data_IF_919326711292
#
_entry.id   IF_919326711292
#
_cell.length_a   1.000
_cell.length_b   1.000
_cell.length_c   1.000
_cell.angle_alpha   90.00
_cell.angle_beta   90.00
_cell.angle_gamma   90.00
#
_symmetry.space_group_name_H-M   'P 1'
#
loop_
_entity.id
_entity.type
_entity.pdbx_description
1 polymer ?
#
# COMPACT_ATOMS: atom_id res chain seq x y z
N UNK A 1 -3.90 -11.00 10.58
CA UNK A 1 -3.27 -9.86 10.24
C UNK A 1 -1.53 -10.60 10.23
N UNK A 2 -0.98 -10.32 9.27
CA UNK A 2 0.65 -10.88 9.69
C UNK A 2 1.83 -10.17 10.17
N UNK A 3 1.95 -9.21 11.16
CA UNK A 3 2.71 -8.22 11.63
C UNK A 3 3.89 -8.95 11.36
N UNK A 4 4.13 -10.23 11.36
CA UNK A 4 5.67 -10.09 11.18
C UNK A 4 6.03 -10.08 9.81
N UNK A 5 5.39 -10.02 9.34
CA UNK A 5 5.59 -10.17 7.71
C UNK A 5 5.32 -9.06 6.90
N UNK A 6 4.82 -7.79 7.57
CA UNK A 6 4.64 -6.35 7.18
C UNK A 6 6.36 -6.02 7.35
N UNK A 7 6.28 -5.21 6.05
CA UNK A 7 7.47 -4.68 5.54
C UNK A 7 7.37 -3.17 5.16
N UNK A 8 8.46 -2.72 5.46
CA UNK A 8 8.50 -1.25 4.84
C UNK A 8 9.75 -1.01 3.94
N UNK A 9 9.96 -0.74 2.58
CA UNK A 9 10.85 -0.70 2.06
C UNK A 9 12.19 0.69 2.41
N UNK A 10 13.04 0.18 2.08
CA UNK A 10 14.43 1.05 3.12
C UNK A 10 14.69 2.14 1.72
N UNK A 11 14.41 2.88 1.99
CA UNK A 11 14.22 4.03 0.89
C UNK A 11 15.07 6.14 1.92
N UNK A 12 16.28 6.19 1.11
CA UNK A 12 17.12 7.54 1.84
C UNK A 12 16.13 8.64 2.26
N UNK A 13 15.32 8.66 1.07
CA UNK A 13 13.48 9.60 1.54
C UNK A 13 12.95 9.71 2.22
N UNK A 14 12.58 8.00 3.13
CA UNK A 14 12.09 8.09 3.93
C UNK A 14 12.61 7.33 5.40
N UNK A 15 14.10 7.18 5.18
CA UNK A 15 14.70 6.80 6.55
C UNK A 15 14.88 7.05 7.76
N UNK A 16 14.98 8.55 7.83
CA UNK A 16 14.40 9.19 9.03
C UNK A 16 13.53 9.63 9.64
N UNK A 17 12.17 9.47 8.47
CA UNK A 17 10.60 9.77 9.07
C UNK A 17 9.98 8.07 9.23
N UNK A 18 10.67 7.05 8.98
CA UNK A 18 10.14 6.01 9.66
C UNK A 18 11.15 5.32 10.38
N UNK A 19 10.05 4.87 11.43
CA UNK A 19 10.54 4.30 13.14
C UNK A 19 11.12 2.77 13.17
N UNK A 20 11.86 2.34 12.91
CA UNK A 20 12.47 0.76 12.51
C UNK A 20 12.73 0.64 13.63
N UNK A 21 12.05 -0.61 13.51
CA UNK A 21 12.41 -2.02 14.69
C UNK A 21 11.28 -2.91 14.62
N UNK A 22 10.76 -3.48 15.62
CA UNK A 22 9.83 -4.82 15.48
C UNK A 22 8.46 -4.95 14.34
N UNK A 23 7.96 -3.55 14.43
CA UNK A 23 7.28 -3.33 13.54
C UNK A 23 6.90 -2.84 12.41
N UNK A 24 8.27 -1.67 11.98
CA UNK A 24 8.28 -1.35 11.07
C UNK A 24 9.83 -2.10 10.47
N UNK A 25 9.78 -2.68 10.08
CA UNK A 25 11.20 -4.04 9.42
C UNK A 25 11.04 -3.85 8.19
N UNK A 26 12.73 -3.37 8.09
CA UNK A 26 13.29 -3.06 6.71
C UNK A 26 13.06 -4.06 5.27
N UNK A 27 12.76 -3.59 4.12
CA UNK A 27 13.30 -4.23 3.08
C UNK A 27 13.96 -3.62 1.95
N UNK A 28 14.64 -4.70 1.29
CA UNK A 28 15.58 -4.06 0.25
C UNK A 28 14.84 -3.51 -0.83
N UNK A 29 14.93 -2.30 -1.82
CA UNK A 29 14.52 -2.36 -2.61
C UNK A 29 14.55 -3.12 -3.85
N UNK A 30 15.37 -3.61 -3.80
CA UNK A 30 15.60 -5.26 -4.91
C UNK A 30 14.33 -6.28 -4.68
N UNK A 31 14.13 -6.64 -3.30
CA UNK A 31 13.03 -7.67 -2.59
C UNK A 31 11.45 -7.33 -3.13
N UNK A 32 11.73 -5.98 -2.94
CA UNK A 32 10.18 -5.01 -3.01
C UNK A 32 10.36 -5.54 -4.80
N UNK A 33 10.84 -5.30 -5.53
CA UNK A 33 10.77 -4.98 -7.32
C UNK A 33 10.22 -6.52 -7.21
N UNK A 34 11.04 -7.96 -6.78
CA UNK A 34 10.96 -8.96 -6.79
C UNK A 34 9.45 -9.43 -6.78
N UNK A 35 8.95 -9.15 -5.34
CA UNK A 35 7.92 -9.32 -4.99
C UNK A 35 6.52 -8.66 -5.86
N UNK A 36 7.16 -7.25 -5.75
CA UNK A 36 5.84 -6.21 -7.07
C UNK A 36 5.64 -6.99 -8.26
N UNK A 37 6.92 -7.34 -9.31
CA UNK A 37 7.01 -8.38 -10.47
C UNK A 37 6.34 -9.61 -10.11
N UNK A 38 6.67 -10.27 -8.82
CA UNK A 38 5.42 -11.69 -8.83
C UNK A 38 4.13 -11.12 -8.43
N UNK A 39 3.78 -10.06 -8.04
CA UNK A 39 2.29 -9.45 -8.13
C UNK A 39 1.65 -9.57 -8.69
N UNK A 40 2.54 -8.50 -10.01
CA UNK A 40 1.79 -8.08 -11.53
C UNK A 40 1.93 -9.32 -12.57
N UNK A 41 2.47 -10.61 -11.76
CA UNK A 41 2.49 -11.42 -13.16
C UNK A 41 1.78 -12.01 -12.96
N UNK A 42 1.52 -12.95 -11.31
CA UNK A 42 0.10 -13.28 -11.01
C UNK A 42 -1.40 -12.55 -11.57
N UNK A 43 -1.00 -11.70 -11.56
CA UNK A 43 -2.76 -10.32 -11.45
C UNK A 43 -2.67 -10.68 -12.87
N UNK A 44 -1.44 -10.67 -14.43
CA UNK A 44 -1.96 -10.45 -15.55
C UNK A 44 -2.27 -12.10 -16.20
N UNK A 45 -1.86 -13.12 -15.34
CA UNK A 45 -2.47 -14.32 -15.56
C UNK A 45 -4.16 -14.55 -15.60
N UNK A 46 -4.98 -13.09 -14.92
CA UNK A 46 -6.14 -13.85 -14.50
C UNK A 46 -7.15 -13.43 -15.73
N UNK A 47 -8.10 -13.83 -16.11
CA UNK A 47 -9.25 -13.76 -17.20
C UNK A 47 -10.04 -12.46 -16.78
N UNK A 48 -9.84 -12.04 -15.02
CA UNK A 48 -11.05 -10.43 -14.74
C UNK A 48 -10.10 -10.25 -13.54
N UNK A 49 -9.84 -8.72 -13.91
CA UNK A 49 -9.48 -8.27 -11.95
C UNK A 49 -9.97 -7.46 -12.09
N UNK A 50 -9.94 -7.18 -10.41
CA UNK A 50 -11.57 -5.66 -9.96
C UNK A 50 -10.20 -4.50 -9.76
N UNK A 51 -10.41 -3.46 -10.18
CA UNK A 51 -9.87 -1.78 -9.86
C UNK A 51 -10.99 -1.11 -9.20
N UNK A 52 -10.44 -0.99 -8.08
CA UNK A 52 -11.25 0.33 -7.14
C UNK A 52 -10.48 1.15 -7.02
N UNK A 53 -11.02 2.41 -7.49
CA UNK A 53 -10.54 3.44 -6.67
C UNK A 53 -11.34 4.61 -5.56
N UNK A 54 -10.61 5.50 -5.18
CA UNK A 54 -11.50 5.85 -3.90
C UNK A 54 -10.12 6.63 -3.11
N UNK A 55 -10.75 7.51 -1.69
CA UNK A 55 -10.06 8.05 -1.00
C UNK A 55 -9.89 7.69 0.19
N UNK A 56 -8.55 7.48 1.21
CA UNK A 56 -8.07 7.43 2.49
C UNK A 56 -8.46 8.65 3.17
N UNK A 57 -9.46 9.02 3.75
CA UNK A 57 -9.83 10.77 4.26
C UNK A 57 -10.56 10.99 3.87
N UNK A 58 -11.32 11.85 4.75
CA UNK A 58 -13.10 12.48 4.06
C UNK A 58 -12.57 13.83 3.74
N UNK A 59 -11.42 14.49 4.19
CA UNK A 59 -11.14 16.05 3.97
C UNK A 59 -10.59 16.20 2.70
N UNK A 60 -10.98 17.23 1.85
CA UNK A 60 -10.49 16.98 0.90
C UNK A 60 -9.07 17.39 0.70
N UNK A 61 -8.47 18.08 1.52
CA UNK A 61 -7.22 19.04 1.52
C UNK A 61 -6.20 18.12 2.12
N UNK A 62 -6.58 16.84 2.41
CA UNK A 62 -5.79 16.16 3.75
C UNK A 62 -6.02 14.75 2.75
N UNK A 63 -7.01 14.06 2.37
CA UNK A 63 -7.27 12.65 1.61
C UNK A 63 -6.18 12.43 0.52
N UNK A 64 -5.85 11.03 0.69
CA UNK A 64 -4.99 10.32 0.05
C UNK A 64 -6.19 9.65 -1.45
N UNK A 65 -5.34 9.52 -2.71
CA UNK A 65 -5.92 8.86 -3.69
C UNK A 65 -5.37 7.78 -3.70
N UNK A 66 -6.52 6.55 -3.89
CA UNK A 66 -5.77 5.07 -3.52
C UNK A 66 -6.57 4.45 -4.75
N UNK A 67 -5.98 3.75 -5.22
CA UNK A 67 -6.31 2.02 -6.36
C UNK A 67 -5.85 1.39 -5.58
N UNK A 68 -6.83 0.22 -6.10
CA UNK A 68 -6.60 -1.49 -5.45
C UNK A 68 -6.93 -1.73 -6.57
N UNK A 69 -5.49 -2.49 -7.10
CA UNK A 69 -5.96 -3.55 -8.05
C UNK A 69 -5.58 -5.58 -7.32
N UNK A 70 -7.43 -6.04 -7.42
CA UNK A 70 -7.35 -7.02 -7.04
C UNK A 70 -7.46 -7.97 -7.91
N UNK A 71 -7.56 -9.39 -7.72
CA UNK A 71 -8.34 -10.47 -8.34
C UNK A 71 -9.61 -10.88 -7.85
N UNK A 72 -9.94 -10.62 -6.58
CA UNK A 72 -10.91 -11.46 -6.08
C UNK A 72 -12.20 -9.86 -5.80
N UNK A 73 -13.50 -10.45 -6.15
CA UNK A 73 -14.33 -10.16 -6.30
C UNK A 73 -14.56 -8.81 -4.74
N UNK A 74 -14.60 -10.23 -3.58
CA UNK A 74 -15.20 -9.65 -1.83
C UNK A 74 -13.67 -9.08 -1.92
N UNK A 75 -12.47 -8.78 -2.28
CA UNK A 75 -11.35 -7.61 -1.99
C UNK A 75 -11.70 -6.38 -2.59
N UNK A 76 -12.73 -6.50 -3.79
CA UNK A 76 -12.77 -5.24 -4.37
C UNK A 76 -13.78 -4.45 -3.61
N UNK A 77 -15.00 -5.24 -3.66
CA UNK A 77 -16.11 -4.99 -2.75
C UNK A 77 -15.77 -4.64 -0.92
N UNK A 78 -14.59 -5.19 -0.54
CA UNK A 78 -14.58 -4.65 0.84
C UNK A 78 -13.67 -3.17 0.85
N UNK A 79 -12.92 -3.30 -0.45
CA UNK A 79 -12.38 -1.86 -0.41
C UNK A 79 -13.03 -0.33 -0.71
N UNK A 80 -13.99 -0.99 -1.25
CA UNK A 80 -15.40 0.39 -1.67
C UNK A 80 -16.11 0.43 -1.09
N UNK A 81 -16.44 -0.44 0.39
CA UNK A 81 -17.09 0.07 1.62
C UNK A 81 -16.12 0.63 2.84
N UNK A 82 -14.16 0.32 2.30
CA UNK A 82 -13.73 1.33 3.20
C UNK A 82 -13.20 2.78 2.73
N UNK A 83 -12.82 2.98 1.18
CA UNK A 83 -12.64 3.77 1.05
C UNK A 83 -13.53 4.91 0.97
N UNK A 84 -13.32 6.03 0.33
CA UNK A 84 -14.10 7.51 -0.12
C UNK A 84 -14.35 7.35 -1.12
N UNK A 85 -15.73 7.27 -1.29
CA UNK A 85 -16.23 6.74 -3.23
C UNK A 85 -15.67 8.51 -3.75
N UNK A 86 -15.12 8.18 -5.03
CA UNK A 86 -14.99 9.47 -5.95
C UNK A 86 -16.25 10.01 -6.26
N UNK A 87 -15.99 10.91 -6.58
CA UNK A 87 -17.50 11.70 -7.50
C UNK A 87 -17.19 10.96 -9.17
N UNK A 88 -18.00 11.74 -9.99
CA UNK A 88 -17.73 11.35 -11.27
C UNK A 88 -16.74 11.67 -11.72
N UNK A 89 -16.34 13.23 -11.78
CA UNK A 89 -15.76 13.80 -11.99
C UNK A 89 -13.79 13.46 -11.41
N UNK A 90 -14.34 13.12 -10.52
CA UNK A 90 -12.84 12.23 -9.53
C UNK A 90 -12.53 11.04 -10.42
N UNK A 91 -13.89 10.66 -10.44
CA UNK A 91 -13.63 9.18 -11.60
C UNK A 91 -12.89 9.23 -12.73
N UNK A 92 -13.30 10.43 -13.02
CA UNK A 92 -12.68 10.55 -14.94
C UNK A 92 -11.15 10.85 -14.51
N UNK A 93 -10.95 12.00 -13.81
CA UNK A 93 -9.42 11.94 -13.12
C UNK A 93 -8.64 10.91 -12.75
N UNK A 94 -8.97 9.87 -12.33
CA UNK A 94 -8.64 8.54 -11.18
C UNK A 94 -8.10 7.92 -13.61
N UNK A 95 -8.91 7.76 -14.30
CA UNK A 95 -9.08 7.06 -15.32
C UNK A 95 -8.20 7.65 -16.43
N UNK A 96 -7.76 8.56 -16.36
CA UNK A 96 -7.37 9.36 -17.44
C UNK A 96 -6.12 9.95 -16.95
N UNK A 97 -5.56 9.63 -15.61
CA UNK A 97 -3.93 9.57 -14.81
C UNK A 97 -3.30 11.70 -14.66
N UNK A 98 -4.47 11.91 -14.23
CA UNK A 98 -4.59 13.68 -13.60
C UNK A 98 -4.04 13.41 -12.12
N UNK A 99 -4.84 12.19 -11.59
CA UNK A 99 -4.28 11.82 -9.97
C UNK A 99 -3.38 10.90 -10.19
N UNK A 100 -2.41 10.88 -9.41
CA UNK A 100 -1.40 10.05 -9.12
C UNK A 100 -1.97 9.05 -7.83
N UNK A 101 -2.37 8.04 -7.73
CA UNK A 101 -2.85 7.17 -6.71
C UNK A 101 -1.68 6.62 -6.14
N UNK A 102 -1.79 6.05 -4.82
CA UNK A 102 -1.21 4.80 -4.03
C UNK A 102 -1.77 3.80 -4.27
N UNK A 103 -0.85 3.20 -5.10
CA UNK A 103 -1.33 2.01 -6.02
C UNK A 103 -0.93 0.55 -4.35
N UNK A 104 -2.19 -0.51 -4.50
CA UNK A 104 -2.47 -1.26 -3.74
C UNK A 104 -2.14 -3.00 -4.66
N UNK A 105 -1.43 -3.25 -5.48
CA UNK A 105 -1.37 -4.85 -5.87
C UNK A 105 -1.58 -5.72 -4.76
N UNK A 106 -2.73 -6.35 -4.97
CA UNK A 106 -3.63 -7.22 -3.91
C UNK A 106 -3.28 -8.46 -5.24
N UNK A 107 -2.20 -9.36 -4.69
CA UNK A 107 -2.64 -10.78 -5.25
C UNK A 107 -2.00 -12.06 -4.31
N UNK A 108 -2.97 -11.76 -3.22
CA UNK A 108 -3.06 -12.13 -2.07
C UNK A 108 -2.73 -14.14 -2.34
N UNK A 109 -3.33 -13.84 -2.74
CA UNK A 109 -3.97 -15.47 -3.66
C UNK A 109 -2.07 -16.51 -4.05
N UNK A 110 -1.45 -15.31 -4.09
CA UNK A 110 0.03 -15.97 -4.87
C UNK A 110 0.57 -15.67 -3.59
N UNK A 111 1.71 -16.78 -3.41
CA UNK A 111 2.50 -16.79 -2.35
C UNK A 111 3.89 -16.11 -2.67
N UNK A 112 4.42 -15.57 -1.59
CA UNK A 112 5.77 -14.12 -1.42
C UNK A 112 6.57 -16.03 -2.02
N UNK A 113 7.88 -15.53 -2.10
CA UNK A 113 9.16 -16.28 -2.75
C UNK A 113 10.11 -16.31 -0.84
N UNK A 114 10.10 -17.34 -0.51
CA UNK A 114 10.46 -17.34 0.95
C UNK A 114 11.98 -17.51 0.60
N UNK A 115 12.94 -17.85 -0.60
CA UNK A 115 13.96 -17.39 -1.02
C UNK A 115 14.53 -16.08 -1.10
N UNK A 116 13.33 -15.15 -1.50
CA UNK A 116 13.89 -13.43 -1.28
C UNK A 116 14.38 -13.19 -0.13
N UNK A 117 15.39 -12.41 -0.38
CA UNK A 117 16.15 -11.90 0.98
C UNK A 117 14.93 -10.59 1.69
N UNK A 118 15.16 -10.79 2.79
CA UNK A 118 14.19 -10.70 4.15
C UNK A 118 12.59 -10.64 4.39
N UNK A 119 12.35 -12.03 3.24
CA UNK A 119 11.39 -12.69 3.66
C UNK A 119 11.51 -13.73 4.94
N UNK A 120 10.36 -14.07 5.50
CA UNK A 120 10.58 -14.67 6.71
C UNK A 120 9.43 -15.69 6.35
N UNK A 121 8.59 -15.75 5.35
CA UNK A 121 7.40 -16.72 5.06
C UNK A 121 6.87 -16.78 3.68
N UNK A 122 5.66 -17.21 3.01
CA UNK A 122 5.06 -17.38 2.11
C UNK A 122 4.39 -15.98 2.21
N UNK A 123 4.17 -15.16 3.11
CA UNK A 123 3.27 -13.88 2.88
C UNK A 123 4.15 -12.88 3.28
N UNK A 124 3.67 -11.70 2.09
CA UNK A 124 4.78 -10.30 2.49
C UNK A 124 3.48 -9.66 1.99
N UNK A 125 3.48 -8.33 2.98
CA UNK A 125 3.27 -7.70 3.03
C UNK A 125 3.65 -5.86 3.16
N UNK A 126 4.54 -5.94 1.70
CA UNK A 126 4.95 -4.51 1.48
C UNK A 126 4.42 -3.33 0.99
N UNK A 127 5.42 -2.30 1.80
CA UNK A 127 4.84 -0.93 1.54
C UNK A 127 6.11 -0.40 1.08
N UNK A 128 6.22 0.65 -0.11
CA UNK A 128 7.04 1.50 -0.78
C UNK A 128 6.61 3.11 -0.94
N UNK A 129 7.14 3.98 -0.23
CA UNK A 129 6.55 5.35 -0.09
C UNK A 129 7.03 6.24 -1.06
N UNK A 130 8.29 6.01 -1.83
CA UNK A 130 9.05 6.48 -2.83
C UNK A 130 8.27 6.30 -4.24
N UNK A 131 7.81 4.84 -4.42
CA UNK A 131 7.05 4.43 -5.51
C UNK A 131 5.59 4.60 -5.27
N UNK A 132 4.93 4.81 -4.02
CA UNK A 132 3.69 4.93 -3.80
C UNK A 132 3.11 3.80 -3.90
N UNK A 133 3.57 2.44 -3.69
CA UNK A 133 3.13 1.15 -4.08
C UNK A 133 3.26 0.36 -2.75
N UNK A 134 1.93 -0.25 -2.57
CA UNK A 134 1.60 -1.43 -1.58
C UNK A 134 1.71 -3.07 -2.11
N UNK A 135 2.64 -4.10 -2.06
CA UNK A 135 2.10 -5.22 -2.45
C UNK A 135 1.92 -6.59 -1.31
N UNK A 136 0.97 -7.00 -2.05
CA UNK A 136 0.12 -8.04 -1.36
C UNK A 136 0.11 -9.55 -1.27
N UNK A 137 1.59 -10.44 -1.17
CA UNK A 137 1.18 -12.21 -1.66
C UNK A 137 1.12 -13.03 -0.04
N UNK A 138 0.86 -14.06 -0.42
CA UNK A 138 0.66 -15.35 0.67
C UNK A 138 -0.65 -15.07 1.66
N UNK A 139 -1.71 -14.00 1.94
CA UNK A 139 -2.66 -13.31 2.53
C UNK A 139 -3.94 -13.31 1.75
N UNK A 140 -4.73 -13.34 1.98
CA UNK A 140 -6.41 -13.25 1.64
C UNK A 140 -6.81 -12.92 2.51
N UNK A 141 -6.08 -12.33 4.10
CA UNK A 141 -6.83 -11.58 4.78
C UNK A 141 -7.20 -9.74 4.75
N UNK A 142 -8.73 -9.37 4.10
CA UNK A 142 -8.81 -7.78 3.49
C UNK A 142 -8.45 -7.08 4.42
N UNK A 143 -8.19 -6.74 5.54
CA UNK A 143 -7.64 -6.23 6.76
C UNK A 143 -6.09 -5.66 6.35
N UNK A 144 -5.35 -6.63 5.32
CA UNK A 144 -4.34 -5.60 5.10
C UNK A 144 -4.33 -4.80 4.27
N UNK A 145 -5.51 -4.68 3.25
CA UNK A 145 -5.26 -3.65 2.68
C UNK A 145 -5.69 -2.28 3.55
N UNK A 146 -6.90 -2.31 4.40
CA UNK A 146 -7.08 -1.83 5.17
C UNK A 146 -5.98 -1.51 5.84
N UNK A 147 -4.82 -1.81 6.73
CA UNK A 147 -3.97 -1.63 7.49
C UNK A 147 -3.51 -0.84 6.57
N UNK A 148 -2.57 -1.18 5.40
CA UNK A 148 -1.90 -0.58 4.66
C UNK A 148 -2.44 0.85 4.34
N UNK A 149 -3.83 0.83 3.77
CA UNK A 149 -4.28 2.94 3.66
C UNK A 149 -3.97 3.53 5.14
N UNK A 150 -4.30 2.41 6.26
CA UNK A 150 -4.09 3.30 7.49
C UNK A 150 -2.80 3.82 8.14
N UNK A 151 -1.53 2.14 7.24
CA UNK A 151 0.12 2.73 7.56
C UNK A 151 0.32 4.03 6.88
N UNK A 152 -0.24 4.39 5.47
CA UNK A 152 0.40 5.26 4.13
C UNK A 152 -0.16 6.81 5.19
N UNK A 153 -1.69 6.44 5.65
CA UNK A 153 -2.14 7.98 6.41
C UNK A 153 -1.21 8.09 7.50
N UNK A 154 -0.86 7.54 8.04
CA UNK A 154 0.05 7.59 9.27
C UNK A 154 1.29 7.88 9.15
N UNK A 155 1.61 7.76 8.19
CA UNK A 155 3.36 8.49 7.44
C UNK A 155 2.72 9.74 6.67
N UNK A 156 1.91 10.05 6.13
CA UNK A 156 1.85 11.28 4.94
C UNK A 156 1.07 12.32 5.67
N UNK A 157 0.14 11.93 6.74
CA UNK A 157 -0.57 12.95 7.35
C UNK A 157 0.48 13.90 8.37
N UNK A 158 1.18 13.38 9.20
CA UNK A 158 2.07 13.90 9.93
C UNK A 158 3.52 14.80 9.77
N UNK A 159 3.20 15.10 7.82
CA UNK A 159 3.52 15.38 6.97
C UNK A 159 3.17 16.66 6.25
N UNK A 160 1.64 16.61 6.57
CA UNK A 160 1.14 17.29 5.91
C UNK A 160 -0.27 18.20 7.20
N UNK A 161 -0.05 19.91 7.16
CA UNK A 161 1.28 20.78 5.93
C UNK A 161 2.50 20.93 6.65
N UNK A 162 3.79 20.91 6.00
CA UNK A 162 4.79 20.81 6.68
C UNK A 162 4.93 21.09 8.13
N UNK A 163 4.64 21.04 8.65
CA UNK A 163 5.33 21.05 10.54
C UNK A 163 6.69 21.53 10.06
N UNK A 164 7.16 22.52 10.89
CA UNK A 164 8.42 23.12 10.83
C UNK A 164 8.90 22.22 12.53
N UNK A 165 8.01 21.07 13.07
CA UNK A 165 8.90 20.50 14.02
C UNK A 165 9.87 19.69 13.25
N UNK A 166 10.91 19.49 14.14
CA UNK A 166 11.96 18.23 14.42
C UNK A 166 10.91 16.54 13.93
N UNK A 167 11.72 14.89 13.42
CA UNK A 167 10.79 14.69 13.27
C UNK A 167 10.61 13.94 14.81
N UNK A 168 11.31 13.50 15.89
CA UNK A 168 11.06 13.45 17.14
C UNK A 168 9.92 14.11 17.99
N UNK A 169 9.82 15.39 17.97
CA UNK A 169 8.45 15.96 18.28
C UNK A 169 7.31 16.32 17.31
N UNK A 170 7.13 15.46 16.32
CA UNK A 170 5.72 15.17 15.44
C UNK A 170 4.90 14.48 16.29
N UNK A 171 5.48 13.39 17.18
CA UNK A 171 4.87 12.36 18.07
C UNK A 171 4.40 12.92 19.73
N UNK A 172 4.25 14.05 19.89
CA UNK A 172 4.31 15.05 21.19
C UNK A 172 2.46 15.34 20.23
#
# INVERSE_FOLDING_TARGET
RSPLDKRIVFEESSADDVWWGKVNIKLEYKSFLTNRERAVDYLNTRKRLYIVDGYGGWDHDYRVPVRVITSRAYHALFMQNMLVPPTDDEAEAFMSGQVKPFVIFNAGVFPANRQTEGMTSSTSVAVSFKRQEMVILGTQYAGEMKKGVFTIMNYLMPLMPKRELPPAERAL
#
